data_IF_325903301202
#
_entry.id   IF_325903301202
#
_cell.length_a   1.000
_cell.length_b   1.000
_cell.length_c   1.000
_cell.angle_alpha   90.00
_cell.angle_beta   90.00
_cell.angle_gamma   90.00
#
_symmetry.space_group_name_H-M   'P 1'
#
loop_
_entity.id
_entity.type
_entity.pdbx_description
1 polymer ?
#
# COMPACT_ATOMS: atom_id res chain seq x y z
N UNK A 1 -17.08 -16.40 -8.06
CA UNK A 1 -17.11 -16.30 -6.32
C UNK A 1 -17.34 -15.51 -5.84
N UNK A 2 -17.84 -15.49 -4.63
CA UNK A 2 -18.78 -14.22 -3.82
C UNK A 2 -17.53 -13.70 -3.25
N UNK A 3 -17.74 -12.82 -2.95
CA UNK A 3 -16.60 -11.65 -1.74
C UNK A 3 -16.48 -12.38 -0.85
N UNK A 4 -15.57 -12.42 -0.10
CA UNK A 4 -15.00 -12.93 1.44
C UNK A 4 -16.40 -12.16 2.30
N UNK A 5 -16.43 -12.47 3.44
CA UNK A 5 -17.36 -11.84 4.50
C UNK A 5 -16.33 -10.77 5.22
N UNK A 6 -15.35 -11.11 5.34
CA UNK A 6 -14.00 -10.74 6.68
C UNK A 6 -12.81 -11.14 6.27
N UNK A 7 -11.91 -10.04 5.90
CA UNK A 7 -10.79 -9.98 5.36
C UNK A 7 -9.82 -9.11 5.29
N UNK A 8 -8.50 -9.49 5.34
CA UNK A 8 -7.13 -8.19 5.84
C UNK A 8 -6.96 -7.57 4.25
N UNK A 9 -6.75 -6.09 4.64
CA UNK A 9 -5.78 -5.26 3.93
C UNK A 9 -4.28 -5.00 3.66
N UNK A 10 -3.37 -5.16 3.14
CA UNK A 10 -2.57 -4.79 2.99
C UNK A 10 -2.26 -4.12 1.54
N UNK A 11 -1.33 -2.89 2.60
CA UNK A 11 -0.69 -2.02 0.98
C UNK A 11 0.99 -1.22 1.30
N UNK A 12 1.54 -0.97 0.08
CA UNK A 12 2.52 0.30 0.27
C UNK A 12 3.66 -0.78 1.49
N UNK A 13 4.02 -1.49 1.21
CA UNK A 13 5.09 -2.76 1.66
C UNK A 13 6.70 -2.23 1.88
N UNK A 14 6.99 -1.74 0.22
CA UNK A 14 8.41 -1.41 0.37
C UNK A 14 9.34 -2.15 0.60
N UNK A 15 9.26 -3.29 0.35
CA UNK A 15 10.76 -4.27 0.66
C UNK A 15 10.99 -4.46 2.18
N UNK A 16 9.85 -3.95 2.85
CA UNK A 16 10.00 -3.56 4.52
C UNK A 16 9.20 -5.18 5.08
N UNK A 17 10.40 -6.33 5.16
CA UNK A 17 10.25 -7.68 5.25
C UNK A 17 9.66 -8.00 7.00
N UNK A 18 10.46 -6.88 7.85
CA UNK A 18 10.32 -7.39 9.38
C UNK A 18 8.88 -6.15 9.51
N UNK A 19 8.48 -5.22 9.11
CA UNK A 19 6.95 -4.62 9.23
C UNK A 19 6.04 -5.92 8.40
N UNK A 20 6.36 -6.48 7.37
CA UNK A 20 5.47 -7.43 6.29
C UNK A 20 5.35 -8.66 7.64
N UNK A 21 6.40 -9.24 8.13
CA UNK A 21 6.31 -10.42 9.12
C UNK A 21 5.50 -10.27 10.03
N UNK A 22 5.98 -9.03 11.14
CA UNK A 22 4.62 -8.32 12.13
C UNK A 22 3.37 -8.25 11.36
N UNK A 23 2.97 -7.54 10.86
CA UNK A 23 1.53 -7.69 10.22
C UNK A 23 0.86 -9.09 9.76
N UNK A 24 1.77 -9.83 9.03
CA UNK A 24 0.90 -11.29 9.27
C UNK A 24 0.65 -12.42 10.10
N UNK A 25 1.81 -11.94 11.15
CA UNK A 25 1.70 -12.43 12.64
C UNK A 25 0.68 -12.14 12.94
N UNK A 26 0.04 -10.83 12.86
CA UNK A 26 -0.90 -10.08 14.24
C UNK A 26 -1.82 -10.35 13.07
N UNK A 27 -2.31 -10.46 11.59
CA UNK A 27 -3.28 -11.06 11.15
C UNK A 27 -3.55 -12.38 10.95
N UNK A 28 -2.41 -13.49 11.29
CA UNK A 28 -2.83 -14.63 11.42
C UNK A 28 -3.20 -15.16 12.93
N UNK A 29 -3.27 -13.90 14.08
CA UNK A 29 -3.26 -13.87 15.81
C UNK A 29 -5.02 -13.53 15.34
N UNK A 30 -5.41 -13.24 14.35
CA UNK A 30 -7.01 -12.81 14.89
C UNK A 30 -7.72 -14.04 14.14
N UNK A 31 -8.61 -14.07 14.81
CA UNK A 31 -10.15 -15.05 14.23
C UNK A 31 -10.44 -14.48 12.83
N UNK A 32 -10.89 -15.74 12.19
CA UNK A 32 -12.16 -15.62 11.11
C UNK A 32 -11.58 -14.67 10.00
N UNK A 33 -10.26 -14.30 9.75
CA UNK A 33 -9.69 -13.89 8.76
C UNK A 33 -9.83 -15.08 7.43
N UNK A 34 -10.87 -14.55 6.72
CA UNK A 34 -10.96 -16.04 5.18
C UNK A 34 -9.70 -15.57 4.66
N UNK A 35 -9.14 -14.19 3.59
CA UNK A 35 -7.90 -14.16 3.37
C UNK A 35 -7.06 -12.33 3.35
N UNK A 36 -5.74 -12.75 3.32
CA UNK A 36 -5.92 -11.15 3.16
C UNK A 36 -5.05 -10.62 1.91
N UNK A 37 -5.50 -10.00 1.87
CA UNK A 37 -5.05 -8.84 0.03
C UNK A 37 -3.88 -7.75 -0.04
N UNK A 38 -3.47 -8.06 -1.05
CA UNK A 38 -2.32 -6.89 -1.24
C UNK A 38 -2.69 -5.64 -2.20
N UNK A 39 -2.54 -4.63 -2.36
CA UNK A 39 -2.75 -3.73 -2.59
C UNK A 39 -1.63 -2.88 -3.47
N UNK A 40 -0.63 -3.35 -3.61
CA UNK A 40 0.61 -3.07 -4.46
C UNK A 40 2.14 -2.57 -3.85
N UNK A 41 2.48 -1.65 -4.45
CA UNK A 41 3.77 -0.76 -4.11
C UNK A 41 4.62 -1.63 -2.87
N UNK A 42 5.15 -2.97 -3.71
CA UNK A 42 5.49 -4.09 -2.80
C UNK A 42 7.42 -4.04 -2.14
N UNK A 43 7.72 -3.94 -3.60
CA UNK A 43 9.00 -4.18 -3.82
C UNK A 43 10.22 -3.11 -3.62
N UNK A 44 9.86 -1.82 -3.72
CA UNK A 44 10.20 -0.38 -3.86
C UNK A 44 10.62 0.18 -2.53
N UNK A 45 11.90 0.13 -2.37
CA UNK A 45 12.46 0.55 -0.85
C UNK A 45 13.87 -0.29 -0.81
N UNK A 46 14.79 0.20 0.31
CA UNK A 46 16.13 -0.03 0.42
C UNK A 46 16.59 -0.97 1.34
N UNK A 47 15.57 -2.40 1.56
CA UNK A 47 15.29 -2.65 3.05
C UNK A 47 15.73 -4.45 2.49
N UNK A 48 14.88 -5.00 1.95
CA UNK A 48 14.73 -6.51 1.46
C UNK A 48 14.28 -6.99 0.81
N UNK A 49 13.76 -6.03 -0.63
CA UNK A 49 12.98 -6.49 -1.39
C UNK A 49 13.10 -7.48 -2.14
N UNK A 50 13.84 -8.57 -2.52
CA UNK A 50 14.09 -9.84 -2.66
C UNK A 50 13.40 -10.89 -1.62
N UNK A 51 13.70 -10.74 -0.44
CA UNK A 51 12.92 -12.26 0.52
C UNK A 51 11.93 -11.27 0.46
N UNK A 52 11.29 -10.29 0.75
CA UNK A 52 10.19 -9.62 0.57
C UNK A 52 8.97 -10.37 -0.40
N UNK A 53 9.87 -10.63 -1.79
CA UNK A 53 9.26 -11.29 -2.87
C UNK A 53 9.06 -12.69 -2.71
N UNK A 54 9.94 -13.53 -2.09
CA UNK A 54 10.18 -14.48 -1.82
C UNK A 54 9.15 -14.93 -0.66
N UNK A 55 8.63 -14.56 -0.20
CA UNK A 55 7.91 -14.58 1.09
C UNK A 55 6.52 -14.51 0.10
N UNK A 56 5.93 -13.15 0.23
CA UNK A 56 4.59 -13.09 -0.73
C UNK A 56 4.41 -13.95 -2.30
N UNK A 57 5.39 -14.57 -2.81
CA UNK A 57 4.93 -15.69 -3.84
C UNK A 57 5.06 -16.61 -3.05
N UNK A 58 5.30 -17.27 -2.06
CA UNK A 58 5.04 -18.14 -1.13
C UNK A 58 3.55 -18.08 -0.72
N UNK A 59 3.11 -17.40 -0.45
CA UNK A 59 1.73 -16.79 0.30
C UNK A 59 0.24 -17.11 -0.78
N UNK A 60 1.11 -16.62 -1.98
CA UNK A 60 -0.04 -16.41 -2.87
C UNK A 60 -1.22 -15.84 -2.88
N UNK A 61 -0.94 -14.78 -2.63
CA UNK A 61 -2.25 -13.64 -1.80
C UNK A 61 -2.73 -12.90 -3.17
N UNK A 62 -4.14 -12.50 -3.29
CA UNK A 62 -4.78 -11.77 -4.40
C UNK A 62 -3.86 -10.66 -3.82
N UNK A 63 -3.17 -10.39 -4.68
CA UNK A 63 -2.72 -9.04 -5.24
C UNK A 63 -2.45 -8.23 -6.42
N UNK A 64 -2.45 -6.85 -6.26
CA UNK A 64 -2.31 -6.02 -7.40
C UNK A 64 -0.94 -5.31 -7.67
N UNK A 65 -0.42 -4.69 -8.65
CA UNK A 65 0.30 -4.27 -9.07
C UNK A 65 0.15 -2.38 -8.21
N UNK A 66 1.05 -2.10 -7.87
CA UNK A 66 0.84 -0.36 -8.00
C UNK A 66 1.83 0.27 -8.75
N UNK A 67 1.97 1.73 -8.90
CA UNK A 67 2.68 2.35 -9.47
C UNK A 67 4.73 1.90 -9.10
N UNK A 68 4.83 1.49 -8.64
CA UNK A 68 6.63 1.22 -8.21
C UNK A 68 6.85 0.03 -8.87
N UNK A 69 5.71 -1.40 -9.13
CA UNK A 69 6.01 -2.46 -9.65
C UNK A 69 6.26 -2.07 -10.88
N UNK A 70 5.67 -1.02 -11.59
CA UNK A 70 5.79 -0.67 -12.94
C UNK A 70 7.11 0.41 -13.24
N UNK A 71 7.08 1.08 -12.35
CA UNK A 71 8.91 2.22 -12.00
C UNK A 71 9.45 1.31 -12.05
N UNK A 72 10.27 -0.08 -11.17
CA UNK A 72 10.79 -1.05 -11.06
C UNK A 72 11.02 -1.53 -12.05
N UNK A 73 10.24 -2.66 -13.02
CA UNK A 73 10.44 -2.55 -14.19
C UNK A 73 10.92 -2.00 -15.23
N UNK A 74 10.54 -0.86 -15.54
CA UNK A 74 10.90 0.35 -16.19
C UNK A 74 12.60 0.69 -16.02
N UNK A 75 13.37 0.00 -15.07
CA UNK A 75 14.55 0.21 -14.44
C UNK A 75 15.33 -0.45 -15.31
N UNK A 76 14.80 -1.58 -15.92
CA UNK A 76 15.43 -2.24 -17.05
C UNK A 76 15.74 -1.88 -18.20
N UNK A 77 15.07 -0.12 -18.75
CA UNK A 77 15.41 0.75 -20.08
C UNK A 77 15.93 1.74 -19.81
N UNK A 78 15.65 2.59 -18.55
CA UNK A 78 16.52 3.56 -17.65
C UNK A 78 16.53 3.67 -16.52
N UNK A 79 17.89 4.37 -15.72
CA UNK A 79 17.63 4.33 -13.79
C UNK A 79 16.33 5.17 -13.92
N UNK A 80 15.88 4.23 -13.14
CA UNK A 80 14.63 5.00 -12.41
C UNK A 80 14.97 5.65 -10.54
N UNK A 81 13.69 5.87 -10.01
CA UNK A 81 13.84 6.64 -8.60
C UNK A 81 15.01 5.50 -7.92
N UNK A 82 15.37 6.06 -7.08
CA UNK A 82 16.52 5.68 -6.28
C UNK A 82 16.12 4.20 -5.85
N UNK A 83 14.97 4.42 -5.00
CA UNK A 83 14.10 2.57 -4.57
C UNK A 83 13.54 1.80 -5.51
N UNK A 84 13.32 2.60 -6.35
CA UNK A 84 13.11 1.57 -7.87
C UNK A 84 14.34 0.69 -8.13
N UNK A 85 15.04 1.22 -8.61
CA UNK A 85 16.48 0.95 -8.92
C UNK A 85 17.28 0.09 -8.19
N UNK A 86 17.28 0.30 -6.60
CA UNK A 86 17.78 -0.67 -5.64
C UNK A 86 17.44 -1.86 -5.53
N UNK A 87 15.93 -1.86 -5.77
CA UNK A 87 14.97 -2.83 -5.71
C UNK A 87 15.05 -3.63 -7.29
N UNK A 88 15.32 -2.84 -7.49
CA UNK A 88 15.61 -3.85 -9.80
C UNK A 88 16.95 -4.60 -9.30
N UNK A 89 17.98 -3.88 -8.64
CA UNK A 89 18.98 -4.78 -8.68
C UNK A 89 19.24 -6.16 -7.49
N UNK A 90 18.52 -5.95 -6.69
CA UNK A 90 18.30 -6.61 -5.23
C UNK A 90 17.08 -8.11 -5.73
N UNK A 91 16.55 -7.65 -6.90
CA UNK A 91 15.49 -8.60 -7.35
C UNK A 91 16.31 -9.83 -8.88
N UNK A 92 15.50 -10.67 -8.52
CA UNK A 92 15.88 -11.61 -9.48
C UNK A 92 14.76 -11.71 -11.24
N UNK A 93 15.31 -12.23 -12.00
CA UNK A 93 14.21 -12.66 -13.45
C UNK A 93 12.79 -12.95 -13.04
N UNK A 94 12.72 -13.50 -11.92
CA UNK A 94 11.28 -14.44 -11.51
C UNK A 94 10.72 -13.38 -10.80
N UNK A 95 11.49 -12.66 -10.22
CA UNK A 95 10.34 -11.89 -8.83
C UNK A 95 10.02 -10.82 -9.85
N UNK A 96 11.24 -10.30 -10.72
CA UNK A 96 10.73 -9.18 -11.81
C UNK A 96 8.83 -10.01 -12.47
N UNK A 97 9.18 -10.86 -13.33
CA UNK A 97 8.24 -12.04 -13.65
C UNK A 97 6.97 -11.84 -12.99
N UNK A 98 6.92 -12.33 -11.95
CA UNK A 98 6.01 -12.27 -10.89
C UNK A 98 5.17 -10.95 -10.96
N UNK A 99 6.21 -9.49 -10.30
CA UNK A 99 5.00 -8.58 -10.26
C UNK A 99 4.90 -8.34 -11.74
N UNK A 100 5.13 -8.44 -12.89
CA UNK A 100 5.02 -8.21 -14.45
C UNK A 100 3.64 -8.99 -14.79
N UNK A 101 3.22 -10.03 -13.92
CA UNK A 101 1.87 -11.02 -14.22
C UNK A 101 0.93 -9.52 -13.44
N UNK A 102 1.15 -9.49 -12.26
CA UNK A 102 0.06 -8.41 -11.48
C UNK A 102 -0.75 -7.55 -12.24
N UNK A 103 -2.08 -7.71 -12.01
CA UNK A 103 -3.05 -6.95 -12.67
C UNK A 103 -3.37 -5.77 -11.59
N UNK A 104 -3.83 -4.45 -12.94
CA UNK A 104 -3.56 -3.02 -12.31
C UNK A 104 -5.43 -2.95 -11.25
N UNK A 105 -5.75 -3.90 -11.46
CA UNK A 105 -6.97 -3.53 -10.39
C UNK A 105 -7.70 -5.11 -10.22
N UNK A 106 -8.26 -5.75 -9.06
CA UNK A 106 -8.90 -6.99 -8.70
C UNK A 106 -10.40 -6.78 -8.19
N UNK A 107 -11.01 -7.46 -9.14
CA UNK A 107 -12.49 -7.65 -8.54
C UNK A 107 -12.22 -9.00 -7.35
N UNK A 108 -12.87 -8.34 -6.29
CA UNK A 108 -13.45 -10.01 -5.35
C UNK A 108 -14.91 -9.69 -5.06
N UNK A 109 -15.58 -10.82 -6.28
CA UNK A 109 -16.63 -11.09 -6.35
C UNK A 109 -17.35 -9.48 -7.16
N UNK A 110 -18.85 -9.79 -7.42
CA UNK A 110 -19.33 -8.50 -7.23
C UNK A 110 -19.70 -7.23 -6.40
N UNK A 111 -18.78 -7.04 -5.38
CA UNK A 111 -18.87 -6.07 -4.33
C UNK A 111 -17.69 -5.25 -4.00
N UNK A 112 -16.41 -6.02 -3.92
CA UNK A 112 -15.02 -5.03 -3.85
C UNK A 112 -14.51 -5.30 -4.75
N UNK A 113 -13.59 -4.09 -4.74
CA UNK A 113 -12.72 -3.46 -6.00
C UNK A 113 -11.50 -3.35 -5.08
N UNK A 114 -10.19 -3.76 -5.79
CA UNK A 114 -9.00 -3.34 -5.22
C UNK A 114 -8.18 -2.60 -6.21
N UNK A 115 -8.19 -1.71 -6.07
CA UNK A 115 -6.75 -0.66 -6.97
C UNK A 115 -5.81 -0.11 -5.89
N UNK A 116 -4.82 0.23 -6.79
CA UNK A 116 -3.97 1.22 -5.72
C UNK A 116 -4.11 2.45 -5.37
N UNK A 117 -3.98 3.33 -6.93
CA UNK A 117 -4.24 4.63 -6.67
C UNK A 117 -6.18 4.79 -6.54
N UNK A 118 -6.54 5.22 -7.84
CA UNK A 118 -8.03 5.62 -8.45
C UNK A 118 -7.74 4.27 -9.51
N UNK A 119 -9.13 3.80 -9.28
CA UNK A 119 -9.52 2.74 -10.67
C UNK A 119 -8.86 3.04 -12.05
N UNK A 120 -7.92 3.79 -12.41
CA UNK A 120 -8.01 4.31 -13.70
C UNK A 120 -6.32 4.49 -13.63
N UNK A 121 -5.91 5.02 -12.64
CA UNK A 121 -4.41 5.80 -12.56
C UNK A 121 -3.65 5.34 -10.86
N UNK A 122 -2.86 4.68 -11.60
CA UNK A 122 -1.74 4.54 -9.80
C UNK A 122 -0.58 5.29 -9.51
N UNK A 123 -0.92 6.49 -10.09
CA UNK A 123 -0.66 7.73 -9.41
C UNK A 123 -1.24 8.82 -8.87
N UNK A 124 -2.58 8.78 -8.93
CA UNK A 124 -3.38 9.67 -8.43
C UNK A 124 -4.04 9.02 -6.94
N UNK A 125 -3.74 9.91 -6.37
CA UNK A 125 -4.33 9.55 -4.50
C UNK A 125 -6.02 9.40 -4.81
N UNK A 126 -6.70 8.37 -4.27
CA UNK A 126 -8.13 8.64 -4.76
C UNK A 126 -9.40 8.82 -3.68
N UNK A 127 -8.51 8.84 -2.08
CA UNK A 127 -8.94 9.68 -0.90
C UNK A 127 -8.01 11.24 -0.70
N UNK A 128 -6.92 11.41 -1.15
CA UNK A 128 -6.36 12.54 -0.85
C UNK A 128 -6.64 13.35 -2.04
N UNK A 129 -6.36 14.60 -2.30
CA UNK A 129 -6.05 16.13 -2.64
C UNK A 129 -4.86 16.79 -2.48
N UNK A 130 -3.88 16.51 -3.68
CA UNK A 130 -2.92 17.82 -3.33
C UNK A 130 -2.98 19.03 -3.69
N UNK A 131 -2.96 19.81 -3.62
CA UNK A 131 -2.84 21.72 -3.86
C UNK A 131 -1.43 22.03 -3.40
N UNK A 132 -1.34 23.38 -4.17
CA UNK A 132 -0.16 24.04 -3.74
C UNK A 132 0.08 24.53 -2.04
N UNK A 133 -1.28 24.22 -1.07
CA UNK A 133 -1.59 23.95 0.29
C UNK A 133 -1.04 22.69 0.75
N UNK A 134 -0.45 21.76 0.26
CA UNK A 134 -0.53 20.63 0.81
C UNK A 134 -1.15 19.47 0.47
N UNK A 135 -1.31 18.71 1.04
CA UNK A 135 -2.27 17.14 1.19
C UNK A 135 -3.68 17.51 2.07
N UNK A 136 -4.72 17.22 1.26
CA UNK A 136 -5.88 17.27 2.34
C UNK A 136 -6.44 16.04 1.93
N UNK A 137 -7.80 15.72 2.45
CA UNK A 137 -8.59 14.24 2.67
C UNK A 137 -9.32 15.06 1.41
N UNK A 138 -9.68 14.46 0.71
CA UNK A 138 -10.38 14.58 -0.73
C UNK A 138 -12.36 14.59 -0.39
N UNK A 139 -12.76 15.59 -1.43
CA UNK A 139 -13.93 15.79 -0.88
C UNK A 139 -15.07 14.21 -1.49
N UNK A 140 -16.18 13.95 -0.87
CA UNK A 140 -17.21 13.17 -1.66
C UNK A 140 -17.51 13.24 -3.29
N UNK A 141 -17.36 14.36 -3.46
CA UNK A 141 -17.42 14.44 -5.67
C UNK A 141 -16.36 14.30 -6.02
N UNK A 142 -14.69 14.48 -4.86
CA UNK A 142 -13.49 14.18 -5.59
C UNK A 142 -13.59 13.25 -6.03
N UNK A 143 -13.63 12.09 -4.58
CA UNK A 143 -13.66 10.50 -5.20
C UNK A 143 -14.48 10.34 -6.29
N UNK A 144 -16.02 10.72 -5.55
CA UNK A 144 -16.81 9.86 -6.84
C UNK A 144 -16.68 10.13 -8.52
N UNK A 145 -15.74 11.81 -8.35
CA UNK A 145 -15.17 11.88 -9.46
C UNK A 145 -14.10 11.06 -10.15
N UNK A 146 -13.29 10.68 -9.22
CA UNK A 146 -11.96 9.82 -9.59
C UNK A 146 -12.40 8.32 -9.70
N UNK A 147 -13.44 7.66 -9.38
CA UNK A 147 -14.11 6.48 -9.34
C UNK A 147 -14.94 6.14 -11.01
N UNK A 148 -15.72 7.28 -11.54
CA UNK A 148 -16.09 7.50 -12.74
C UNK A 148 -17.22 6.52 -12.67
N UNK A 149 -17.67 5.54 -13.50
CA UNK A 149 -18.31 4.54 -13.66
C UNK A 149 -18.33 3.53 -12.51
N UNK A 150 -17.15 3.13 -12.12
CA UNK A 150 -17.10 2.29 -10.93
C UNK A 150 -17.83 1.89 -10.17
N UNK A 151 -18.78 0.76 -10.14
CA UNK A 151 -19.56 0.98 -8.59
C UNK A 151 -19.59 -0.63 -7.77
N UNK A 152 -18.72 -0.21 -6.44
CA UNK A 152 -19.09 -1.34 -5.80
C UNK A 152 -19.19 -0.78 -4.50
N UNK A 153 -19.43 -2.12 -3.51
CA UNK A 153 -19.83 -1.43 -2.16
C UNK A 153 -18.88 -1.48 -0.93
N UNK A 154 -17.62 -1.94 -1.48
CA UNK A 154 -16.01 -1.81 -0.95
C UNK A 154 -15.26 -1.22 -1.80
N UNK A 155 -14.28 -0.33 -1.95
CA UNK A 155 -13.21 -0.25 -3.08
C UNK A 155 -12.17 -0.11 -1.48
N UNK A 156 -10.71 -0.78 -2.48
CA UNK A 156 -9.61 -0.76 -1.69
C UNK A 156 -9.56 0.15 -2.42
N UNK A 157 -7.89 1.05 -1.86
CA UNK A 157 -6.70 1.93 -2.52
C UNK A 157 -5.52 1.81 -1.60
N UNK A 158 -4.05 1.89 -2.17
CA UNK A 158 -3.24 2.31 -1.18
C UNK A 158 -1.98 3.76 -1.55
N UNK A 159 -1.22 3.55 -2.07
CA UNK A 159 -0.52 4.72 -3.00
C UNK A 159 -0.64 5.84 -2.21
N UNK A 160 -1.58 6.49 -1.02
CA UNK A 160 -1.29 7.14 -0.20
C UNK A 160 -0.42 7.52 1.15
N UNK A 161 -0.15 6.40 1.91
CA UNK A 161 -0.07 5.51 2.94
C UNK A 161 -0.64 6.12 3.58
N UNK A 162 -1.50 6.98 3.91
CA UNK A 162 -2.64 7.62 4.66
C UNK A 162 -3.98 6.70 4.55
N UNK A 163 -3.68 5.70 6.47
CA UNK A 163 -5.14 4.92 6.61
C UNK A 163 -6.41 6.00 6.79
N UNK A 164 -7.37 5.55 5.85
CA UNK A 164 -8.62 5.95 6.21
C UNK A 164 -9.65 5.14 5.47
N UNK A 165 -10.86 5.76 5.76
CA UNK A 165 -12.28 5.31 5.43
C UNK A 165 -13.11 6.51 5.19
N UNK A 166 -13.94 6.41 4.05
CA UNK A 166 -14.86 7.37 3.92
C UNK A 166 -15.68 6.65 2.82
N UNK A 167 -17.01 7.05 3.12
CA UNK A 167 -18.41 6.89 3.09
C UNK A 167 -18.62 7.86 2.06
N UNK A 168 -19.40 7.38 0.70
CA UNK A 168 -19.91 7.96 -0.44
C UNK A 168 -21.45 8.30 -0.17
N UNK A 169 -22.05 9.41 -0.81
CA UNK A 169 -23.58 9.36 -0.87
C UNK A 169 -24.23 8.23 -1.01
N UNK A 170 -23.27 6.94 -2.27
CA UNK A 170 -24.20 6.46 -3.03
C UNK A 170 -24.08 5.27 -2.06
N UNK A 171 -23.80 4.98 -0.84
CA UNK A 171 -23.50 4.05 0.18
C UNK A 171 -22.06 3.11 -0.17
N UNK A 172 -21.16 3.36 -0.95
CA UNK A 172 -19.82 2.69 -0.81
C UNK A 172 -19.25 3.33 -0.42
N UNK A 173 -18.17 2.43 0.13
CA UNK A 173 -17.06 2.69 1.08
C UNK A 173 -16.16 2.41 0.44
N UNK A 174 -14.94 3.20 0.72
CA UNK A 174 -13.55 3.70 -0.06
C UNK A 174 -12.62 3.10 1.50
N UNK A 175 -11.45 2.30 1.05
CA UNK A 175 -10.43 2.23 2.31
C UNK A 175 -9.40 2.20 1.65
N UNK A 176 -8.67 2.69 2.57
CA UNK A 176 -7.06 2.97 2.53
C UNK A 176 -6.30 2.36 3.94
N UNK A 177 -5.50 0.90 4.11
CA UNK A 177 -5.76 0.50 4.87
C UNK A 177 -4.22 1.06 5.72
N UNK A 178 -3.45 2.00 4.89
CA UNK A 178 -1.96 2.87 5.18
C UNK A 178 -1.00 1.72 4.84
N UNK A 179 0.44 2.35 5.13
CA UNK A 179 1.18 1.45 4.30
C UNK A 179 1.93 0.32 5.31
N UNK A 180 1.97 -0.57 5.15
CA UNK A 180 2.98 -1.47 5.91
C UNK A 180 4.22 -1.01 5.96
N UNK A 181 5.07 -0.78 5.44
CA UNK A 181 6.35 -0.62 4.85
C UNK A 181 7.20 0.98 5.36
N UNK A 182 6.51 1.57 5.15
CA UNK A 182 6.77 3.00 5.43
C UNK A 182 5.63 4.02 5.52
N UNK A 183 6.25 5.12 6.93
CA UNK A 183 4.96 5.95 7.38
C UNK A 183 5.14 7.15 6.60
N UNK A 184 6.07 7.69 6.16
CA UNK A 184 6.53 9.49 5.32
C UNK A 184 6.83 9.18 4.69
N UNK A 185 6.66 9.90 3.67
CA UNK A 185 7.54 10.74 2.11
C UNK A 185 7.04 11.94 1.86
N UNK A 186 8.00 12.49 1.20
CA UNK A 186 7.74 13.20 0.14
C UNK A 186 7.90 13.25 -1.34
N UNK A 187 6.96 14.28 -1.80
CA UNK A 187 6.77 14.16 -3.24
C UNK A 187 6.04 15.21 -3.90
N UNK A 188 7.29 15.26 -5.21
CA UNK A 188 6.93 16.75 -6.13
C UNK A 188 6.21 17.48 -6.91
N UNK A 189 4.78 15.76 -7.55
CA UNK A 189 3.89 16.21 -8.06
C UNK A 189 2.42 15.51 -7.52
N UNK A 190 1.35 15.95 -7.96
CA UNK A 190 1.36 16.71 -8.60
C UNK A 190 1.91 18.32 -8.52
N UNK A 191 1.88 18.78 -7.29
CA UNK A 191 2.21 19.99 -6.44
C UNK A 191 3.30 19.16 -5.40
N UNK A 192 4.38 19.86 -4.72
CA UNK A 192 5.06 19.61 -3.70
C UNK A 192 4.70 19.17 -2.48
N UNK A 193 4.63 18.30 -1.78
CA UNK A 193 3.93 17.77 -0.26
C UNK A 193 4.60 16.76 -0.12
N UNK A 194 4.06 16.51 1.66
CA UNK A 194 4.53 15.62 2.21
C UNK A 194 3.06 15.00 3.21
N UNK A 195 3.62 13.37 3.16
CA UNK A 195 2.58 12.77 3.79
C UNK A 195 3.44 12.23 5.00
N UNK A 196 3.07 12.06 6.09
CA UNK A 196 3.46 11.91 7.59
C UNK A 196 2.66 10.96 8.64
N UNK A 197 2.56 9.84 8.90
CA UNK A 197 1.56 9.43 10.15
C UNK A 197 1.89 9.77 11.18
N UNK A 198 3.27 10.09 11.72
CA UNK A 198 3.66 10.45 12.70
C UNK A 198 4.32 9.25 13.98
N UNK A 199 3.86 8.01 13.74
CA UNK A 199 4.62 6.98 13.99
C UNK A 199 4.99 5.80 12.95
N UNK A 200 5.68 5.17 13.68
CA UNK A 200 6.80 3.93 12.89
C UNK A 200 6.32 2.54 12.52
N UNK A 201 4.85 2.85 13.32
CA UNK A 201 4.10 1.58 13.35
C UNK A 201 3.79 1.18 12.35
N UNK A 202 3.92 -0.18 11.30
CA UNK A 202 2.82 -0.54 10.18
C UNK A 202 1.62 -0.65 10.50
N UNK A 203 0.73 -0.61 9.24
CA UNK A 203 -0.64 -0.58 9.36
C UNK A 203 -1.25 -1.56 8.57
N UNK A 204 -2.57 -1.84 8.42
CA UNK A 204 -3.50 -2.69 7.84
C UNK A 204 -5.03 -2.28 8.16
N UNK A 205 -5.62 -3.07 7.53
CA UNK A 205 -7.19 -2.88 7.89
C UNK A 205 -7.50 -4.34 7.77
N UNK A 206 -8.70 -4.61 8.15
CA UNK A 206 -9.77 -5.71 8.32
C UNK A 206 -11.09 -5.02 7.70
N UNK A 207 -11.51 -5.57 6.61
CA UNK A 207 -13.13 -4.83 6.67
C UNK A 207 -14.17 -6.57 6.81
N UNK A 208 -15.09 -5.87 7.08
CA UNK A 208 -16.41 -7.49 7.64
C UNK A 208 -17.21 -6.60 7.55
N UNK A 209 -18.01 -7.60 6.70
CA UNK A 209 -19.50 -7.63 5.91
C UNK A 209 -20.24 -7.78 7.08
N UNK A 210 -21.38 -6.85 7.25
CA UNK A 210 -22.14 -7.02 8.60
C UNK A 210 -23.41 -6.35 7.83
N UNK A 211 -24.58 -7.00 8.49
CA UNK A 211 -26.49 -6.85 7.81
C UNK A 211 -26.49 -5.18 7.61
N UNK A 212 -25.60 -4.20 7.77
CA UNK A 212 -25.63 -2.76 7.63
C UNK A 212 -25.27 -2.14 6.49
N UNK A 213 -23.64 -3.23 5.88
CA UNK A 213 -22.72 -3.00 4.77
C UNK A 213 -21.42 -3.33 5.30
N UNK A 214 -20.34 -2.79 4.77
CA UNK A 214 -19.02 -2.75 5.50
C UNK A 214 -18.47 -2.04 6.64
N UNK A 215 -18.11 -2.71 7.53
CA UNK A 215 -17.16 -2.17 8.47
C UNK A 215 -15.46 -2.14 8.39
N UNK A 216 -15.06 -1.67 8.85
CA UNK A 216 -13.66 -1.63 8.99
C UNK A 216 -13.10 -0.96 10.67
N UNK A 217 -12.28 -1.88 10.66
CA UNK A 217 -10.97 -2.14 12.06
C UNK A 217 -9.41 -1.46 10.99
N UNK A 218 -8.80 -0.14 11.55
CA UNK A 218 -7.73 0.47 11.41
C UNK A 218 -6.77 -0.23 11.86
N UNK A 219 -5.71 -0.87 12.12
CA UNK A 219 -4.47 -1.69 12.69
C UNK A 219 -3.25 -0.97 12.88
N UNK A 220 -2.76 -0.88 13.90
CA UNK A 220 -1.49 -0.18 14.16
C UNK A 220 -0.05 -1.29 14.68
N UNK A 221 0.95 -1.58 13.88
CA UNK A 221 1.21 -2.71 14.52
C UNK A 221 2.98 -2.58 14.75
N UNK A 222 3.27 -2.87 16.05
CA UNK A 222 4.97 -2.72 15.93
C UNK A 222 5.82 -3.60 15.61
N UNK A 223 6.80 -3.38 15.10
CA UNK A 223 8.14 -4.29 14.57
C UNK A 223 9.13 -4.18 15.04
N UNK A 224 10.46 -4.60 14.29
CA UNK A 224 11.38 -4.08 14.63
C UNK A 224 11.86 -3.09 13.58
N UNK A 225 11.73 -1.72 13.84
CA UNK A 225 11.56 -0.65 12.89
C UNK A 225 13.27 -0.57 13.54
N UNK A 226 14.24 -0.61 14.21
CA UNK A 226 15.47 -0.13 14.45
C UNK A 226 15.89 -1.18 13.40
N UNK A 227 16.16 -2.15 13.26
CA UNK A 227 16.17 -3.24 12.00
C UNK A 227 16.25 -2.92 10.63
N UNK A 228 14.88 -2.25 10.84
CA UNK A 228 14.91 -2.05 9.19
C UNK A 228 15.57 -0.49 8.80
N UNK A 229 15.83 0.06 9.89
CA UNK A 229 16.62 1.74 9.61
C UNK A 229 17.73 1.03 9.59
N UNK A 230 18.22 0.05 10.20
CA UNK A 230 19.68 0.19 10.43
C UNK A 230 20.15 -0.26 8.71
N UNK A 231 19.06 -1.17 8.25
CA UNK A 231 19.36 -1.69 6.49
C UNK A 231 19.36 -0.75 6.01
N UNK A 232 18.26 0.16 5.85
CA UNK A 232 18.25 1.44 5.22
C UNK A 232 19.44 2.33 4.98
N UNK A 233 20.07 2.20 6.67
CA UNK A 233 21.38 2.99 6.46
C UNK A 233 22.35 2.61 5.88
N UNK A 234 22.78 1.05 5.98
CA UNK A 234 23.71 0.33 5.40
C UNK A 234 23.74 0.32 3.60
N UNK A 235 22.63 0.66 3.20
CA UNK A 235 22.28 0.91 1.82
C UNK A 235 21.98 1.82 1.71
N UNK A 236 22.97 2.84 2.06
CA UNK A 236 23.01 4.63 2.05
C UNK A 236 21.79 5.36 1.79
N UNK A 237 20.66 5.34 2.52
CA UNK A 237 19.36 5.66 2.54
C UNK A 237 19.19 6.14 4.16
N UNK A 238 19.96 6.89 4.14
CA UNK A 238 19.54 7.63 5.98
C UNK A 238 18.33 8.45 5.63
N UNK A 239 17.79 8.84 4.53
CA UNK A 239 16.36 9.07 4.44
C UNK A 239 15.18 8.65 5.12
N UNK A 240 15.22 7.41 4.37
CA UNK A 240 14.74 5.80 5.37
C UNK A 240 15.14 5.52 6.31
N UNK A 241 15.54 5.70 6.65
CA UNK A 241 15.99 5.42 8.04
C UNK A 241 15.43 6.44 9.23
N UNK A 242 15.43 7.73 9.06
CA UNK A 242 15.08 8.68 9.87
C UNK A 242 13.02 8.25 9.64
N UNK A 243 12.66 8.31 8.51
CA UNK A 243 11.44 7.78 8.39
C UNK A 243 10.68 6.52 9.08
N UNK A 244 11.74 5.50 9.37
CA UNK A 244 11.19 4.32 9.75
C UNK A 244 11.11 4.48 10.80
N UNK A 245 11.97 5.88 11.59
CA UNK A 245 11.99 5.70 13.25
C UNK A 245 11.00 6.26 13.58
N UNK A 246 11.01 7.52 12.83
CA UNK A 246 9.75 8.52 13.64
C UNK A 246 8.57 8.55 12.93
N UNK A 247 8.22 7.60 11.91
CA UNK A 247 7.21 7.99 10.83
C UNK A 247 7.06 9.55 10.38
N UNK A 248 7.98 10.41 10.15
CA UNK A 248 8.09 11.63 9.77
C UNK A 248 8.77 11.73 8.68
N UNK A 249 9.11 13.05 8.24
CA UNK A 249 9.83 13.88 6.90
C UNK A 249 10.88 14.46 8.30
N UNK A 250 11.45 14.54 9.26
CA UNK A 250 12.42 15.34 9.91
C UNK A 250 13.62 14.36 10.37
N UNK A 251 14.46 15.45 9.70
CA UNK A 251 16.11 15.31 8.89
C UNK A 251 16.40 14.69 10.50
#
# INVERSE_FOLDING_TARGET
MNSPDRFAAISDIHGNLHALEAVLARIRSMADIEITVNLGDILSGPIEPAATADLLISLDLPTIRGNHERQLLDCARAPGGASDQFAFEETTASHRSWIAALPATLPLGEDVLLSHGTPHDDLEYLLETVTPGGCRLASGEEVASRLGAVRRSLILCGHSHVPRAVSLADGTLVVNPGSVGIQAYTADQPFPHEIANGSPHARFAVCERGPHGWSVSQHMVAYDWDRAAETAQRHGRPDWASRLLSGRNEA
#
